data_IF_793645125000
#
_entry.id   IF_793645125000
#
_cell.length_a   1.000
_cell.length_b   1.000
_cell.length_c   1.000
_cell.angle_alpha   90.00
_cell.angle_beta   90.00
_cell.angle_gamma   90.00
#
_symmetry.space_group_name_H-M   'P 1'
#
loop_
_entity.id
_entity.type
_entity.pdbx_description
1 polymer ?
#
# COMPACT_ATOMS: atom_id res chain seq x y z
N UNK A 1 4.08 3.74 -4.76
CA UNK A 1 2.97 4.31 -4.89
C UNK A 1 3.15 5.82 -5.22
N UNK A 2 2.19 6.25 -6.02
CA UNK A 2 2.30 7.64 -6.66
C UNK A 2 1.34 8.31 -6.02
N UNK A 3 1.82 9.05 -4.75
CA UNK A 3 1.16 9.75 -4.00
C UNK A 3 1.43 11.32 -4.49
N UNK A 4 2.70 11.59 -4.72
CA UNK A 4 2.82 12.73 -5.04
C UNK A 4 2.11 13.03 -6.30
N UNK A 5 1.44 12.22 -6.87
CA UNK A 5 0.53 12.70 -8.51
C UNK A 5 -0.66 13.07 -8.22
N UNK A 6 -1.14 13.06 -6.78
CA UNK A 6 -2.21 13.12 -5.78
C UNK A 6 -1.82 14.56 -5.07
N UNK A 7 -1.35 14.71 -4.99
CA UNK A 7 -0.34 15.87 -3.99
C UNK A 7 -0.64 15.75 -2.54
N UNK A 8 -0.86 14.74 -2.39
CA UNK A 8 -1.24 14.00 -0.74
C UNK A 8 0.08 13.82 0.29
N UNK A 9 0.13 14.17 1.39
CA UNK A 9 1.22 14.09 2.31
C UNK A 9 0.82 12.70 2.64
N UNK A 10 2.21 11.98 3.73
CA UNK A 10 1.46 10.61 4.33
C UNK A 10 0.21 10.90 5.65
N UNK A 11 0.47 12.29 5.97
CA UNK A 11 0.00 12.70 7.06
C UNK A 11 -1.53 12.59 6.53
N UNK A 12 -1.89 13.64 5.35
CA UNK A 12 -3.49 13.45 4.36
C UNK A 12 -4.09 12.22 4.36
N UNK A 13 -2.78 11.09 3.81
CA UNK A 13 -3.83 9.68 3.06
C UNK A 13 -3.90 9.17 5.28
N UNK A 14 -3.33 9.43 5.85
CA UNK A 14 -3.70 8.65 7.34
C UNK A 14 -4.68 9.15 7.86
N UNK A 15 -4.79 10.73 7.53
CA UNK A 15 -6.02 11.04 8.20
C UNK A 15 -7.58 11.03 6.89
N UNK A 16 -7.03 10.39 5.79
CA UNK A 16 -8.64 10.05 5.10
C UNK A 16 -8.48 8.39 5.62
N UNK A 17 -7.73 7.59 5.79
CA UNK A 17 -7.67 6.41 6.18
C UNK A 17 -9.22 6.33 7.51
N UNK A 18 -8.32 7.43 8.24
CA UNK A 18 -9.12 7.24 9.57
C UNK A 18 -10.44 7.90 9.29
N UNK A 19 -10.86 8.32 8.43
CA UNK A 19 -12.08 8.59 7.79
C UNK A 19 -13.19 7.84 7.62
N UNK A 20 -12.26 7.39 6.73
CA UNK A 20 -13.15 6.08 6.27
C UNK A 20 -13.32 4.70 7.01
N UNK A 21 -12.47 4.98 8.79
CA UNK A 21 -12.75 3.43 9.68
C UNK A 21 -11.84 3.09 9.63
N UNK A 22 -10.49 3.16 8.87
CA UNK A 22 -9.29 2.09 8.99
C UNK A 22 -8.36 3.45 9.87
N UNK A 23 -7.95 3.57 10.86
CA UNK A 23 -6.68 4.34 11.19
C UNK A 23 -5.15 3.60 10.76
N UNK A 24 -4.50 4.20 10.08
CA UNK A 24 -3.37 4.22 9.88
C UNK A 24 -2.02 5.45 10.15
N UNK A 25 -1.25 4.76 11.04
CA UNK A 25 0.02 5.39 11.29
C UNK A 25 0.68 6.11 9.68
N UNK A 26 1.40 7.35 10.05
CA UNK A 26 2.21 7.72 8.56
C UNK A 26 3.95 6.87 8.97
N UNK A 27 3.65 6.29 9.80
CA UNK A 27 5.04 5.44 9.60
C UNK A 27 5.13 4.21 8.83
N UNK A 28 3.86 3.45 9.15
CA UNK A 28 2.98 2.75 8.37
C UNK A 28 2.94 2.55 7.25
N UNK A 29 2.35 3.87 6.78
CA UNK A 29 2.31 4.01 5.22
C UNK A 29 3.26 4.16 4.52
N UNK A 30 5.02 4.68 5.18
CA UNK A 30 6.29 4.76 5.01
C UNK A 30 6.93 3.45 4.64
N UNK A 31 6.48 2.59 5.76
CA UNK A 31 7.15 1.25 5.14
C UNK A 31 6.63 0.46 3.80
N UNK A 32 5.22 0.68 3.85
CA UNK A 32 3.95 -0.03 2.74
C UNK A 32 4.62 1.02 1.56
N UNK A 33 4.91 2.25 1.29
CA UNK A 33 5.48 2.79 0.09
C UNK A 33 7.09 1.59 -0.12
N UNK A 34 7.65 1.68 0.95
CA UNK A 34 9.29 0.94 0.69
C UNK A 34 8.91 -0.34 0.76
N UNK A 35 7.42 -0.96 0.31
CA UNK A 35 7.62 -2.48 0.40
C UNK A 35 8.04 -3.28 1.56
N UNK A 36 8.64 -2.97 2.85
CA UNK A 36 8.80 -3.47 4.29
C UNK A 36 8.03 -4.21 5.01
N UNK A 37 6.37 -3.38 4.43
CA UNK A 37 5.07 -4.05 4.92
C UNK A 37 4.07 -4.33 4.21
N UNK A 38 3.39 -5.36 3.71
CA UNK A 38 2.18 -5.92 3.37
C UNK A 38 1.12 -4.88 4.35
N UNK A 39 0.25 -4.19 3.59
CA UNK A 39 -1.20 -3.78 4.36
C UNK A 39 -2.32 -4.83 4.72
N UNK A 40 -3.30 -4.59 5.19
CA UNK A 40 -3.92 -5.54 5.70
C UNK A 40 -5.13 -5.54 3.89
N UNK A 41 -5.27 -6.88 3.83
CA UNK A 41 -6.24 -6.39 2.77
C UNK A 41 -7.84 -5.33 2.50
N UNK A 42 -8.30 -5.12 3.99
CA UNK A 42 -9.33 -4.23 4.47
C UNK A 42 -8.50 -2.51 4.29
N UNK A 43 -7.15 -2.55 4.84
CA UNK A 43 -6.36 -1.52 4.35
C UNK A 43 -6.12 -1.05 3.21
N UNK A 44 -6.00 -1.69 2.34
CA UNK A 44 -5.30 -1.69 0.69
C UNK A 44 -6.48 -1.53 0.07
N UNK A 45 -7.96 -1.88 0.06
CA UNK A 45 -9.46 -1.29 -0.34
C UNK A 45 -9.61 0.38 0.42
N UNK A 46 -9.18 0.50 1.54
CA UNK A 46 -9.30 2.12 1.68
C UNK A 46 -8.24 2.94 1.58
N UNK A 47 -7.18 2.54 0.96
CA UNK A 47 -6.19 3.41 0.18
C UNK A 47 -6.16 3.32 -1.14
N UNK A 48 -6.73 2.15 -1.75
CA UNK A 48 -7.31 2.08 -3.19
C UNK A 48 -8.20 3.27 -3.25
N UNK A 49 -9.38 3.09 -2.23
CA UNK A 49 -10.33 4.39 -2.24
C UNK A 49 -10.03 5.65 -2.24
N UNK A 50 -9.13 6.22 -0.83
CA UNK A 50 -8.23 7.31 -0.73
C UNK A 50 -7.76 8.24 -1.55
N UNK A 51 -6.93 7.01 -2.60
CA UNK A 51 -6.13 7.25 -3.66
C UNK A 51 -6.64 7.99 -5.03
N UNK A 52 -8.03 7.10 -4.62
CA UNK A 52 -8.88 6.98 -6.24
C UNK A 52 -7.95 6.09 -7.76
N UNK A 53 -7.49 4.97 -6.81
CA UNK A 53 -6.79 4.28 -7.76
C UNK A 53 -7.22 2.57 -7.23
N UNK A 54 -7.19 1.74 -8.51
CA UNK A 54 -7.52 0.37 -8.30
C UNK A 54 -6.23 -0.07 -7.26
N UNK A 55 -6.92 -1.16 -6.56
CA UNK A 55 -6.51 -2.11 -5.63
C UNK A 55 -4.74 -2.46 -5.92
N UNK A 56 -5.17 -3.57 -7.34
CA UNK A 56 -4.18 -3.64 -8.02
C UNK A 56 -2.60 -2.87 -7.92
N UNK A 57 -3.20 -1.78 -8.55
CA UNK A 57 -1.54 -0.55 -8.39
C UNK A 57 -1.33 -0.27 -6.99
N UNK A 58 -1.85 -0.76 -6.40
CA UNK A 58 -0.81 -0.51 -5.07
C UNK A 58 -0.45 -1.38 -4.72
N UNK A 59 -0.18 -2.90 -5.58
CA UNK A 59 -0.05 -4.24 -4.96
C UNK A 59 0.82 -4.54 -6.03
N UNK A 60 1.69 -3.41 -7.54
CA UNK A 60 2.21 -3.74 -8.26
C UNK A 60 3.59 -2.87 -7.63
N UNK A 61 4.13 -2.86 -6.43
CA UNK A 61 5.70 -3.23 -6.58
C UNK A 61 6.01 -4.52 -6.79
N UNK A 62 6.84 -4.95 -7.79
CA UNK A 62 7.81 -6.11 -7.59
C UNK A 62 8.40 -6.65 -6.41
N UNK A 63 6.56 -7.42 -6.06
CA UNK A 63 8.07 -8.33 -5.28
C UNK A 63 8.69 -9.39 -6.06
N UNK A 64 9.87 -9.67 -5.50
CA UNK A 64 10.22 -10.18 -6.44
C UNK A 64 9.44 -11.81 -5.93
N UNK A 65 8.88 -12.28 -6.40
CA UNK A 65 8.55 -13.69 -6.96
C UNK A 65 9.74 -14.37 -6.73
N UNK A 66 9.42 -15.39 -5.17
CA UNK A 66 10.32 -16.22 -4.97
C UNK A 66 9.75 -17.29 -6.19
N UNK A 67 10.09 -17.31 -7.24
CA UNK A 67 10.02 -18.48 -8.28
C UNK A 67 10.35 -19.88 -7.51
N UNK A 68 9.51 -20.60 -7.37
CA UNK A 68 9.30 -21.98 -7.12
C UNK A 68 10.67 -22.29 -7.52
N UNK A 69 11.57 -23.44 -6.67
CA UNK A 69 12.64 -24.00 -6.61
C UNK A 69 12.62 -24.82 -7.89
N UNK A 70 12.73 -24.53 -9.17
CA UNK A 70 12.65 -25.90 -9.49
C UNK A 70 14.00 -26.67 -9.85
N UNK A 71 13.56 -28.22 -9.44
CA UNK A 71 14.41 -29.05 -8.94
C UNK A 71 16.25 -28.97 -8.32
N UNK A 72 16.47 -30.19 -7.61
CA UNK A 72 16.25 -31.42 -7.08
C UNK A 72 16.08 -32.44 -8.70
N UNK A 73 16.92 -32.14 -9.32
CA UNK A 73 17.55 -33.63 -10.00
C UNK A 73 18.98 -33.55 -9.78
#
# INVERSE_FOLDING_TARGET
MRREQSGLTLRDLAARCRKAGQPVNPSQLSKIERNICRPRPRLLATLAKALKVPVEALTSGDFPTTAPRAGAA
#
